data_IF_607611267541
#
_entry.id   IF_607611267541
#
_cell.length_a   1.000
_cell.length_b   1.000
_cell.length_c   1.000
_cell.angle_alpha   90.00
_cell.angle_beta   90.00
_cell.angle_gamma   90.00
#
_symmetry.space_group_name_H-M   'P 1'
#
loop_
_entity.id
_entity.type
_entity.pdbx_description
1 polymer ?
#
# COMPACT_ATOMS: atom_id res chain seq x y z
N UNK A 1 7.95 -22.29 40.09
CA UNK A 1 8.34 -22.30 38.50
C UNK A 1 9.61 -21.87 38.25
N UNK A 2 10.53 -22.08 37.63
CA UNK A 2 11.90 -21.71 37.21
C UNK A 2 12.05 -20.77 36.49
N UNK A 3 12.46 -19.68 35.72
CA UNK A 3 12.63 -18.57 34.73
C UNK A 3 12.77 -19.78 33.44
N UNK A 4 13.76 -20.72 34.10
CA UNK A 4 14.05 -21.75 32.67
C UNK A 4 12.70 -22.57 31.93
N UNK A 5 11.53 -23.04 33.00
CA UNK A 5 10.65 -23.79 32.78
C UNK A 5 9.73 -22.41 31.58
N UNK A 6 9.96 -21.17 32.00
CA UNK A 6 9.32 -20.20 31.59
C UNK A 6 9.35 -20.02 29.82
N UNK A 7 10.85 -20.15 29.94
CA UNK A 7 11.45 -20.21 28.36
C UNK A 7 11.25 -21.51 27.85
N UNK A 8 11.03 -22.25 28.39
CA UNK A 8 11.06 -23.75 27.32
C UNK A 8 9.63 -23.71 27.22
N UNK A 9 8.48 -23.01 28.29
CA UNK A 9 7.44 -23.44 27.89
C UNK A 9 6.66 -22.66 26.44
N UNK A 10 7.06 -21.38 26.29
CA UNK A 10 7.27 -20.27 25.61
C UNK A 10 8.08 -20.77 24.16
N UNK A 11 9.24 -21.17 23.90
CA UNK A 11 9.99 -22.44 22.96
C UNK A 11 9.02 -23.22 22.47
N UNK A 12 8.22 -24.15 23.45
CA UNK A 12 7.19 -25.23 22.69
C UNK A 12 6.03 -24.64 21.99
N UNK A 13 5.70 -23.59 22.44
CA UNK A 13 4.69 -22.96 22.10
C UNK A 13 4.62 -22.09 20.56
N UNK A 14 6.17 -21.45 20.09
CA UNK A 14 5.98 -21.42 18.83
C UNK A 14 6.67 -22.43 18.04
N UNK A 15 5.06 -22.61 16.90
CA UNK A 15 5.01 -23.45 16.36
C UNK A 15 6.05 -22.37 15.24
N UNK A 16 7.04 -23.14 14.31
CA UNK A 16 7.96 -23.50 13.50
C UNK A 16 7.27 -22.18 12.42
N UNK A 17 7.58 -20.76 12.48
CA UNK A 17 7.22 -19.50 11.78
C UNK A 17 8.30 -20.22 10.51
N UNK A 18 7.94 -21.27 9.69
CA UNK A 18 7.79 -21.46 8.26
C UNK A 18 8.65 -19.87 7.60
N UNK A 19 9.94 -19.65 7.14
CA UNK A 19 10.36 -18.02 6.55
C UNK A 19 9.37 -18.47 5.70
N UNK A 20 8.11 -17.98 5.31
CA UNK A 20 6.83 -17.82 3.68
C UNK A 20 7.71 -16.75 3.29
N UNK A 21 8.63 -17.63 2.05
CA UNK A 21 9.14 -16.69 0.94
C UNK A 21 8.51 -15.48 0.71
N UNK A 22 8.91 -13.90 0.64
CA UNK A 22 8.05 -13.06 0.50
C UNK A 22 7.77 -13.62 -0.89
N UNK A 23 6.67 -13.99 -1.73
CA UNK A 23 6.21 -14.10 -2.85
C UNK A 23 6.05 -12.54 -3.07
N UNK A 24 6.85 -11.87 -3.95
CA UNK A 24 6.03 -10.59 -4.17
C UNK A 24 4.69 -10.78 -4.40
N UNK A 25 3.68 -9.75 -4.20
CA UNK A 25 2.26 -9.94 -4.56
C UNK A 25 2.17 -9.84 -5.57
N UNK A 26 2.04 -10.91 -6.88
CA UNK A 26 1.94 -10.72 -8.28
C UNK A 26 0.22 -10.77 -7.97
N UNK A 27 -0.39 -9.56 -8.46
CA UNK A 27 -1.64 -9.78 -8.44
C UNK A 27 -1.62 -10.56 -9.66
N UNK A 28 -2.64 -11.10 -9.62
CA UNK A 28 -3.01 -12.63 -10.13
C UNK A 28 -3.83 -11.91 -11.41
N UNK A 29 -3.41 -11.77 -12.52
CA UNK A 29 -4.07 -12.05 -13.96
C UNK A 29 -4.79 -13.36 -13.97
N UNK A 30 -6.18 -13.56 -13.39
CA UNK A 30 -6.80 -14.77 -13.72
C UNK A 30 -7.49 -14.47 -15.32
N UNK A 31 -6.16 -14.92 -16.35
CA UNK A 31 -6.49 -15.30 -17.56
C UNK A 31 -4.60 -15.15 -17.78
N UNK A 32 -4.88 -16.87 -18.33
CA UNK A 32 -3.33 -17.29 -19.39
C UNK A 32 -3.36 -16.55 -20.42
N UNK A 33 -2.99 -15.36 -20.50
CA UNK A 33 -2.17 -14.25 -21.69
C UNK A 33 -1.17 -14.71 -21.41
N UNK A 34 -0.42 -15.59 -22.52
CA UNK A 34 0.68 -15.40 -23.21
C UNK A 34 1.22 -14.39 -23.78
N UNK A 35 1.78 -13.53 -22.38
CA UNK A 35 1.92 -12.11 -23.29
C UNK A 35 2.85 -12.32 -23.78
N UNK A 36 3.38 -12.35 -25.13
CA UNK A 36 4.51 -12.06 -26.17
C UNK A 36 5.09 -10.74 -25.69
N UNK A 37 5.92 -11.05 -25.15
CA UNK A 37 6.63 -9.42 -24.86
C UNK A 37 7.31 -8.33 -26.12
N UNK A 38 5.41 -7.59 -26.30
CA UNK A 38 5.93 -6.93 -27.24
C UNK A 38 6.72 -5.57 -26.49
N UNK A 39 8.21 -5.45 -27.14
CA UNK A 39 8.84 -4.18 -26.73
C UNK A 39 8.08 -3.11 -27.28
N UNK A 40 8.19 -2.53 -26.38
CA UNK A 40 7.86 -0.85 -26.72
C UNK A 40 9.03 0.13 -27.31
N UNK A 41 8.69 0.87 -27.91
CA UNK A 41 9.58 1.67 -28.81
C UNK A 41 9.20 2.89 -28.99
N UNK A 42 8.10 3.58 -28.20
CA UNK A 42 7.61 4.87 -27.68
C UNK A 42 8.79 5.76 -26.75
N UNK A 43 8.34 6.90 -26.89
CA UNK A 43 9.36 8.41 -25.86
C UNK A 43 8.83 7.83 -24.86
N UNK A 44 9.97 7.66 -23.78
CA UNK A 44 10.12 8.02 -22.16
C UNK A 44 10.14 9.15 -21.67
N UNK A 45 9.77 9.01 -20.45
CA UNK A 45 9.23 10.47 -19.39
C UNK A 45 9.64 10.04 -18.16
N UNK A 46 10.72 10.83 -17.86
CA UNK A 46 10.99 10.93 -16.36
C UNK A 46 10.38 11.70 -15.41
N UNK A 47 9.98 11.05 -14.31
CA UNK A 47 8.88 11.61 -13.63
C UNK A 47 9.77 12.73 -12.45
N UNK A 48 9.35 13.60 -12.00
CA UNK A 48 9.51 14.80 -11.70
C UNK A 48 9.62 14.04 -9.95
N UNK A 49 8.73 13.88 -9.42
CA UNK A 49 8.24 13.36 -8.21
C UNK A 49 9.47 12.12 -7.50
N UNK A 50 10.06 11.02 -8.41
CA UNK A 50 10.88 10.03 -8.07
C UNK A 50 11.61 9.65 -8.76
N UNK A 51 12.22 10.38 -9.95
CA UNK A 51 13.35 9.86 -11.32
C UNK A 51 12.85 8.50 -11.76
N UNK A 52 11.44 7.85 -11.70
CA UNK A 52 11.58 6.71 -11.99
C UNK A 52 11.33 7.07 -14.08
N UNK A 53 11.78 6.68 -14.45
CA UNK A 53 11.87 6.69 -16.27
C UNK A 53 10.38 5.94 -16.35
N UNK A 54 9.33 6.64 -16.81
CA UNK A 54 8.22 5.87 -17.31
C UNK A 54 8.34 5.60 -18.53
N UNK A 55 7.32 5.01 -19.20
CA UNK A 55 6.63 5.26 -20.47
C UNK A 55 5.60 6.66 -20.93
N UNK A 56 5.69 6.93 -21.92
CA UNK A 56 4.70 8.10 -22.04
C UNK A 56 3.06 7.82 -21.74
N UNK A 57 2.54 6.81 -22.27
CA UNK A 57 1.37 6.21 -22.10
C UNK A 57 1.01 5.82 -20.97
N UNK A 58 1.76 5.39 -19.98
CA UNK A 58 1.55 5.42 -18.60
C UNK A 58 1.72 6.54 -17.65
N UNK A 59 2.35 7.67 -18.63
CA UNK A 59 3.33 8.71 -17.54
C UNK A 59 1.75 9.27 -16.63
N UNK A 60 0.54 9.38 -17.10
CA UNK A 60 -0.21 9.88 -16.21
C UNK A 60 -0.75 8.97 -15.03
N UNK A 61 -0.85 7.89 -15.43
CA UNK A 61 -0.86 6.39 -14.47
C UNK A 61 0.08 6.42 -12.92
N UNK A 62 0.88 6.90 -13.64
CA UNK A 62 2.29 6.93 -12.80
C UNK A 62 2.00 8.30 -11.81
N UNK A 63 1.77 9.05 -12.35
CA UNK A 63 1.75 10.47 -11.66
C UNK A 63 0.68 10.65 -10.44
N UNK A 64 -0.39 10.14 -10.99
CA UNK A 64 -2.03 9.46 -10.13
C UNK A 64 -1.08 8.56 -8.70
N UNK A 65 -0.20 7.67 -8.78
CA UNK A 65 0.06 7.00 -7.98
C UNK A 65 1.28 7.54 -6.71
N UNK A 66 1.39 9.00 -7.00
CA UNK A 66 2.44 9.87 -5.69
C UNK A 66 1.11 10.64 -5.02
N UNK A 67 1.78 11.12 -3.81
CA UNK A 67 0.86 11.49 -2.84
C UNK A 67 0.89 12.93 -3.21
N UNK A 68 -0.17 13.63 -2.76
CA UNK A 68 -0.27 15.47 -2.99
C UNK A 68 0.26 16.08 -1.95
N UNK A 69 1.00 16.51 -1.99
CA UNK A 69 1.06 16.94 -0.77
C UNK A 69 0.34 18.62 -0.97
N UNK A 70 -0.15 18.78 0.37
CA UNK A 70 -1.01 19.69 0.34
C UNK A 70 -0.50 20.86 1.48
N UNK A 71 0.09 20.38 2.54
CA UNK A 71 1.19 21.12 3.68
C UNK A 71 2.10 20.44 3.76
N UNK A 72 3.41 21.27 4.47
CA UNK A 72 4.56 20.16 5.23
C UNK A 72 3.44 19.01 6.30
N UNK A 73 2.57 18.71 6.60
CA UNK A 73 2.39 17.91 7.66
C UNK A 73 0.86 16.94 6.99
N UNK A 74 0.26 17.32 5.88
CA UNK A 74 -1.00 16.82 5.13
C UNK A 74 -0.50 16.32 3.73
N UNK A 75 -0.78 15.27 3.59
CA UNK A 75 -0.58 14.75 1.91
C UNK A 75 -1.85 14.12 1.33
N UNK A 76 -2.28 14.49 0.26
CA UNK A 76 -3.39 13.70 0.02
C UNK A 76 -3.50 12.45 -0.63
N UNK A 77 -4.26 11.47 -0.25
CA UNK A 77 -3.75 10.17 -1.81
C UNK A 77 -5.03 9.38 -1.74
N UNK A 78 -5.37 8.89 -2.79
CA UNK A 78 -5.93 7.71 -3.27
C UNK A 78 -5.83 5.80 -2.78
N UNK A 79 -6.71 5.58 -3.05
CA UNK A 79 -6.23 3.67 -2.81
C UNK A 79 -5.00 3.46 -3.71
N UNK A 80 -4.54 3.79 -4.12
CA UNK A 80 -3.03 3.53 -5.09
C UNK A 80 -2.35 4.02 -3.96
N UNK A 81 -2.12 4.91 -3.64
CA UNK A 81 -1.09 5.51 -2.81
C UNK A 81 -1.15 4.74 -1.37
N UNK A 82 -2.42 4.32 -0.84
CA UNK A 82 -2.62 3.54 0.61
C UNK A 82 -2.12 2.12 0.38
N UNK A 83 -1.94 1.67 -0.70
CA UNK A 83 -1.62 0.27 -1.43
C UNK A 83 0.38 0.38 -1.35
N UNK A 84 0.47 1.69 -1.30
CA UNK A 84 2.10 1.68 -1.90
C UNK A 84 2.70 2.25 -0.76
N UNK A 85 3.69 1.34 -0.15
CA UNK A 85 4.21 1.39 1.05
C UNK A 85 5.29 1.96 0.84
N UNK A 86 6.11 2.02 0.12
CA UNK A 86 7.61 3.02 -0.53
C UNK A 86 7.09 4.19 -0.48
N UNK A 87 5.75 4.89 -0.82
CA UNK A 87 5.42 6.06 -0.70
C UNK A 87 4.66 6.43 0.87
N UNK A 88 4.13 5.35 1.24
CA UNK A 88 3.44 6.19 2.57
C UNK A 88 5.22 6.29 3.43
N UNK A 89 6.18 5.31 3.16
CA UNK A 89 7.02 5.03 4.68
C UNK A 89 8.27 5.91 3.77
N UNK A 90 9.28 6.07 2.55
CA UNK A 90 10.32 6.27 2.56
C UNK A 90 9.90 7.81 1.38
N UNK A 91 9.05 8.13 1.04
CA UNK A 91 9.39 9.23 0.41
C UNK A 91 8.44 10.69 1.28
N UNK A 92 6.93 10.02 1.67
CA UNK A 92 5.89 10.93 2.28
C UNK A 92 6.64 11.09 3.93
N UNK A 93 7.05 9.76 3.99
CA UNK A 93 7.20 9.97 5.44
C UNK A 93 6.05 10.11 6.50
N UNK A 94 4.76 9.37 5.99
CA UNK A 94 3.32 9.03 6.62
C UNK A 94 3.31 8.39 7.55
N UNK A 95 2.69 9.30 8.60
CA UNK A 95 2.95 8.43 10.42
C UNK A 95 1.78 8.19 11.15
N UNK A 96 0.71 9.23 10.17
CA UNK A 96 -0.68 9.21 11.02
C UNK A 96 -2.21 8.87 9.15
N UNK A 97 -2.49 7.58 8.95
CA UNK A 97 -3.59 7.69 8.18
C UNK A 97 -5.10 8.19 8.42
N UNK A 98 -5.79 9.33 7.99
CA UNK A 98 -7.07 8.76 8.33
C UNK A 98 -7.79 8.34 6.85
N UNK A 99 -8.57 7.61 7.08
CA UNK A 99 -9.10 6.94 5.67
C UNK A 99 -10.60 7.29 6.05
N UNK A 100 -10.93 8.12 5.02
CA UNK A 100 -12.17 8.82 4.71
C UNK A 100 -12.79 7.99 4.00
N UNK A 101 -12.30 7.17 3.42
CA UNK A 101 -12.69 6.12 1.98
C UNK A 101 -14.00 4.60 2.70
N UNK A 102 -15.09 4.88 2.21
CA UNK A 102 -16.12 3.72 3.21
C UNK A 102 -15.29 2.40 2.37
N UNK A 103 -15.27 2.23 1.15
CA UNK A 103 -14.72 1.16 0.30
C UNK A 103 -13.42 0.96 0.49
N UNK A 104 -12.52 2.00 1.00
CA UNK A 104 -11.34 1.43 0.60
C UNK A 104 -10.90 0.80 2.30
N UNK A 105 -9.99 -0.54 2.24
CA UNK A 105 -9.20 -0.97 3.57
C UNK A 105 -7.95 -0.63 3.83
N UNK A 106 -7.57 -0.96 4.97
CA UNK A 106 -6.10 -0.64 5.47
C UNK A 106 -5.27 -1.66 4.56
N UNK A 107 -4.55 -1.10 3.67
CA UNK A 107 -3.47 -2.30 3.01
C UNK A 107 -1.95 -2.04 3.77
N UNK A 108 -1.92 -1.36 4.30
CA UNK A 108 -0.48 -1.84 5.58
C UNK A 108 -1.07 -1.30 7.35
N UNK A 109 -1.32 -2.58 7.24
CA UNK A 109 -1.78 -2.38 9.34
C UNK A 109 -0.91 -3.03 9.83
N UNK A 110 0.16 -3.25 9.11
CA UNK A 110 1.70 -3.57 9.75
C UNK A 110 2.24 -2.25 9.78
N UNK A 111 2.15 -1.19 9.31
CA UNK A 111 2.98 -0.26 9.85
C UNK A 111 2.12 0.76 10.29
N UNK A 112 0.56 0.77 11.05
CA UNK A 112 -0.29 1.37 11.69
C UNK A 112 -0.69 1.25 12.58
N UNK A 113 0.00 0.50 13.09
CA UNK A 113 -0.29 -0.86 14.47
C UNK A 113 -1.03 0.19 15.34
N UNK A 114 -1.86 -0.35 15.91
CA UNK A 114 -2.22 0.24 17.56
C UNK A 114 -3.50 1.62 17.26
N UNK A 115 -4.13 1.59 15.90
CA UNK A 115 -5.57 2.57 16.40
C UNK A 115 -5.12 4.07 16.19
N UNK A 116 -4.13 4.56 17.22
CA UNK A 116 -3.80 5.79 17.26
C UNK A 116 -2.92 6.42 15.97
N UNK A 117 -2.53 5.48 15.15
CA UNK A 117 -2.10 6.47 13.83
C UNK A 117 -2.77 5.11 12.36
N UNK A 118 -3.83 5.15 12.79
CA UNK A 118 -4.79 4.60 11.71
C UNK A 118 -6.37 4.67 12.20
N UNK A 119 -7.07 6.17 11.57
CA UNK A 119 -8.05 5.64 11.81
C UNK A 119 -9.19 5.92 10.55
N UNK A 120 -10.40 5.11 10.61
CA UNK A 120 -11.02 4.62 9.58
C UNK A 120 -12.72 5.79 9.90
N UNK A 121 -12.63 6.72 9.35
CA UNK A 121 -14.04 7.56 9.22
C UNK A 121 -14.95 7.62 7.81
N UNK A 122 -15.41 6.64 7.69
CA UNK A 122 -16.13 6.20 6.29
C UNK A 122 -17.27 7.09 6.25
N UNK A 123 -16.67 7.72 4.96
CA UNK A 123 -17.59 8.76 3.84
C UNK A 123 -18.62 8.43 3.33
N UNK A 124 -19.69 8.44 2.96
CA UNK A 124 -20.66 8.23 1.70
C UNK A 124 -20.82 9.28 0.66
N UNK A 125 -20.32 8.85 -0.55
CA UNK A 125 -21.09 9.94 -1.29
C UNK A 125 -22.47 10.25 -2.16
N UNK A 126 -22.71 11.23 -2.13
CA UNK A 126 -24.69 11.64 -2.12
C UNK A 126 -25.05 10.97 -2.49
N UNK A 127 -24.39 10.23 -3.90
CA UNK A 127 -24.88 9.06 -4.97
C UNK A 127 -25.28 7.59 -3.99
N UNK A 128 -24.95 7.82 -2.69
CA UNK A 128 -25.32 6.23 -2.14
C UNK A 128 -26.19 7.04 -1.11
N UNK A 129 -26.24 7.88 -0.97
CA UNK A 129 -27.51 8.07 0.43
C UNK A 129 -28.80 8.03 -0.29
N UNK A 130 -29.24 7.91 -1.65
CA UNK A 130 -30.52 7.59 -2.17
C UNK A 130 -31.10 6.26 -2.43
N UNK A 131 -30.06 5.76 -1.75
CA UNK A 131 -30.26 4.33 -2.00
C UNK A 131 -31.05 3.32 -0.71
N UNK A 132 -31.07 4.12 0.39
CA UNK A 132 -31.67 3.64 1.90
C UNK A 132 -32.74 4.20 2.26
#
# INVERSE_FOLDING_TARGET
>A
MSKRDIINELLSRTTKVEHVPINDVFCSPSSTWSSKKVSYHGPKTQCPHCNYVCRDDIYQSHLNSHTAKITDYLYLGSEANARNRKELTSRANIRFVLNAAAECDNYSPDLFVNGETYLKLPLYDDADAEMR
#
